data_IF_725766134091
#
_entry.id   IF_725766134091
#
_cell.length_a   1.000
_cell.length_b   1.000
_cell.length_c   1.000
_cell.angle_alpha   90.00
_cell.angle_beta   90.00
_cell.angle_gamma   90.00
#
_symmetry.space_group_name_H-M   'P 1'
#
loop_
_entity.id
_entity.type
_entity.pdbx_description
1 polymer ?
#
# COMPACT_ATOMS: atom_id res chain seq x y z
N UNK A 1 -16.70 -0.66 -9.22
CA UNK A 1 -15.25 -0.63 -9.35
C UNK A 1 -15.25 0.50 -7.81
N UNK A 2 -14.76 0.07 -6.93
CA UNK A 2 -14.03 0.81 -5.68
C UNK A 2 -13.07 1.82 -6.15
N UNK A 3 -12.71 2.90 -6.22
CA UNK A 3 -11.39 3.46 -6.88
C UNK A 3 -10.94 4.43 -5.37
N UNK A 4 -11.52 4.35 -4.53
CA UNK A 4 -11.29 4.43 -3.31
C UNK A 4 -9.57 4.55 -2.86
N UNK A 5 -8.40 5.23 -2.80
CA UNK A 5 -7.20 4.99 -2.70
C UNK A 5 -6.99 4.11 -0.88
N UNK A 6 -6.30 3.40 -1.17
CA UNK A 6 -5.55 2.73 0.55
C UNK A 6 -4.67 3.45 1.16
N UNK A 7 -5.03 4.40 2.35
CA UNK A 7 -4.13 4.94 3.19
C UNK A 7 -3.48 3.96 3.98
N UNK A 8 -1.82 4.01 4.04
CA UNK A 8 -1.00 3.32 4.79
C UNK A 8 -0.19 4.82 5.53
N UNK A 9 0.00 4.26 7.07
CA UNK A 9 0.54 4.84 7.79
C UNK A 9 1.86 3.65 8.84
N UNK A 10 2.68 4.48 8.93
CA UNK A 10 3.62 3.71 10.01
C UNK A 10 4.08 5.02 10.67
N UNK A 11 4.68 4.24 11.66
CA UNK A 11 5.86 5.55 12.15
C UNK A 11 7.02 5.56 11.61
N UNK A 12 7.20 5.19 10.91
CA UNK A 12 8.95 5.77 10.00
C UNK A 12 8.94 5.07 8.94
N UNK A 13 10.35 4.26 7.91
CA UNK A 13 10.70 3.86 7.11
C UNK A 13 10.40 2.37 7.20
N UNK A 14 10.08 1.86 8.18
CA UNK A 14 10.04 0.65 8.07
C UNK A 14 8.48 0.25 6.91
N UNK A 15 7.45 1.13 7.13
CA UNK A 15 6.42 0.97 6.19
C UNK A 15 6.65 0.78 5.18
N UNK A 16 7.91 1.05 4.18
CA UNK A 16 8.31 0.97 2.86
C UNK A 16 8.12 -0.90 2.49
N UNK A 17 8.92 -1.23 4.02
CA UNK A 17 9.01 -3.23 3.48
C UNK A 17 7.19 -3.94 3.57
N UNK A 18 6.08 -3.26 4.02
CA UNK A 18 4.98 -3.79 3.99
C UNK A 18 4.08 -2.98 2.26
N UNK A 19 4.74 -1.87 2.70
CA UNK A 19 4.40 -1.20 0.78
C UNK A 19 4.74 -2.21 0.14
N UNK A 20 5.90 -2.34 -0.30
CA UNK A 20 6.54 -3.19 -1.02
C UNK A 20 5.96 -4.88 -1.30
N UNK A 21 5.52 -5.14 -0.52
CA UNK A 21 4.52 -6.45 -0.18
C UNK A 21 2.94 -6.47 -0.72
N UNK A 22 2.21 -5.66 -0.48
CA UNK A 22 0.99 -4.68 -0.68
C UNK A 22 0.78 -4.56 -2.21
N UNK A 23 2.44 -3.84 -2.95
CA UNK A 23 2.19 -3.56 -4.79
C UNK A 23 2.34 -5.03 -4.87
N UNK A 24 2.85 -6.20 -4.66
CA UNK A 24 3.16 -7.67 -4.66
C UNK A 24 2.36 -8.71 -5.30
N UNK A 25 0.91 -8.10 -4.43
CA UNK A 25 -0.20 -8.37 -4.03
C UNK A 25 -1.20 -8.19 -4.86
N UNK A 26 -1.20 -6.87 -5.14
CA UNK A 26 -2.49 -5.83 -5.33
C UNK A 26 -1.54 -5.17 -6.23
N UNK A 27 -1.47 -5.02 -7.16
CA UNK A 27 -0.61 -4.73 -8.24
C UNK A 27 -1.67 -3.17 -8.88
N UNK A 28 -2.50 -3.66 -9.26
CA UNK A 28 -3.74 -2.26 -9.73
C UNK A 28 -4.13 -1.42 -8.46
N UNK A 29 -4.15 -1.87 -7.08
CA UNK A 29 -4.66 -0.94 -6.00
C UNK A 29 -4.08 0.38 -6.64
N UNK A 30 -4.87 1.37 -6.07
CA UNK A 30 -4.51 2.75 -6.00
C UNK A 30 -3.82 2.91 -4.58
N UNK A 31 -2.89 2.85 -3.98
CA UNK A 31 -2.28 3.46 -2.60
C UNK A 31 -1.50 4.47 -2.58
#
# INVERSE_FOLDING_TARGET
MNNNPLGIFDSGLGGLSVLKEIRALLPDESI
#
